data_IF_774869805883
#
_entry.id   IF_774869805883
#
_cell.length_a   1.000
_cell.length_b   1.000
_cell.length_c   1.000
_cell.angle_alpha   90.00
_cell.angle_beta   90.00
_cell.angle_gamma   90.00
#
_symmetry.space_group_name_H-M   'P 1'
#
loop_
_entity.id
_entity.type
_entity.pdbx_description
1 polymer ?
#
# COMPACT_ATOMS: atom_id res chain seq x y z
N UNK A 1 28.46 -9.71 6.96
CA UNK A 1 27.40 -10.14 8.20
C UNK A 1 28.35 -10.33 9.39
N UNK A 2 28.97 -8.89 9.71
CA UNK A 2 30.14 -9.19 11.36
C UNK A 2 29.97 -8.03 12.24
N UNK A 3 28.96 -6.81 11.92
CA UNK A 3 28.73 -6.26 12.78
C UNK A 3 27.57 -6.38 13.61
N UNK A 4 26.85 -7.50 13.67
CA UNK A 4 25.89 -7.82 14.41
C UNK A 4 26.52 -9.37 15.23
N UNK A 5 27.72 -9.73 15.16
CA UNK A 5 28.91 -10.43 15.78
C UNK A 5 29.17 -9.55 17.46
N UNK A 6 29.85 -8.69 16.62
CA UNK A 6 31.08 -7.71 17.65
C UNK A 6 30.17 -7.24 18.17
N UNK A 7 28.72 -6.87 18.26
CA UNK A 7 27.80 -5.99 18.74
C UNK A 7 27.15 -7.00 19.74
N UNK A 8 26.85 -8.30 19.53
CA UNK A 8 26.50 -9.18 20.91
C UNK A 8 27.65 -9.85 21.71
N UNK A 9 28.94 -9.55 21.15
CA UNK A 9 29.80 -9.46 22.34
C UNK A 9 30.53 -8.29 23.23
N UNK A 10 29.94 -7.52 22.71
CA UNK A 10 30.21 -6.19 23.27
C UNK A 10 28.81 -5.57 24.28
N UNK A 11 27.55 -6.52 24.25
CA UNK A 11 26.62 -5.96 25.33
C UNK A 11 25.56 -6.16 24.97
N UNK A 12 24.23 -5.78 25.27
CA UNK A 12 22.85 -6.25 24.74
C UNK A 12 22.52 -5.32 23.44
N UNK A 13 22.37 -6.26 22.51
CA UNK A 13 21.63 -5.86 20.96
C UNK A 13 20.18 -4.82 21.67
N UNK A 14 19.96 -4.38 21.24
CA UNK A 14 18.29 -3.52 20.47
C UNK A 14 17.70 -4.18 19.05
N UNK A 15 17.38 -4.79 18.73
CA UNK A 15 16.79 -5.64 17.95
C UNK A 15 15.90 -4.81 17.63
N UNK A 16 15.41 -3.90 16.20
CA UNK A 16 14.26 -3.40 15.84
C UNK A 16 13.65 -4.14 15.29
N UNK A 17 12.03 -4.62 16.32
CA UNK A 17 10.92 -5.05 16.07
C UNK A 17 10.09 -4.39 14.98
N UNK A 18 10.13 -5.09 13.72
CA UNK A 18 8.66 -4.37 12.98
C UNK A 18 7.61 -4.89 13.06
N UNK A 19 6.48 -4.43 13.27
CA UNK A 19 4.72 -4.18 13.37
C UNK A 19 4.35 -3.96 11.82
N UNK A 20 3.45 -5.06 11.88
CA UNK A 20 2.88 -4.69 10.48
C UNK A 20 1.02 -4.58 11.34
N UNK A 21 0.37 -4.27 10.75
CA UNK A 21 -0.91 -4.15 11.15
C UNK A 21 -2.22 -3.62 9.78
N UNK A 22 -2.31 -5.05 9.89
CA UNK A 22 -3.93 -4.95 8.60
C UNK A 22 -5.11 -4.22 9.44
N UNK A 23 -6.05 -3.26 9.00
CA UNK A 23 -6.90 -2.66 9.03
C UNK A 23 -8.03 -2.89 7.24
N UNK A 24 -9.14 -3.00 7.31
CA UNK A 24 -10.34 -3.35 6.74
C UNK A 24 -11.51 -1.91 6.82
N UNK A 25 -11.72 -1.23 5.42
CA UNK A 25 -12.64 -0.25 5.74
C UNK A 25 -13.91 -0.52 5.01
N UNK A 26 -14.97 -0.79 5.21
CA UNK A 26 -16.22 -0.70 4.34
C UNK A 26 -16.26 0.12 3.67
N UNK A 27 -16.92 -0.12 2.17
CA UNK A 27 -17.03 1.50 1.92
C UNK A 27 -18.54 0.97 1.24
N UNK A 28 -19.21 1.99 1.17
CA UNK A 28 -20.97 1.69 0.89
C UNK A 28 -20.67 1.89 -1.12
N UNK A 29 -21.29 1.15 -2.02
CA UNK A 29 -21.65 1.87 -3.21
C UNK A 29 -22.27 3.04 -3.69
N UNK A 30 -21.81 3.64 -5.00
CA UNK A 30 -22.03 5.12 -5.43
C UNK A 30 -21.18 5.97 -4.66
N UNK A 31 -20.14 5.82 -3.51
CA UNK A 31 -19.77 6.66 -2.72
C UNK A 31 -18.22 7.89 -3.88
N UNK A 32 -19.01 9.00 -4.46
CA UNK A 32 -17.51 9.30 -5.09
C UNK A 32 -16.27 9.91 -4.35
N UNK A 33 -16.31 9.89 -3.15
CA UNK A 33 -15.14 10.66 -2.04
C UNK A 33 -14.97 10.22 -0.56
N UNK A 34 -14.08 9.93 0.05
CA UNK A 34 -14.32 8.69 0.72
C UNK A 34 -12.62 9.40 1.91
N UNK A 35 -13.19 9.60 3.10
CA UNK A 35 -12.11 9.84 4.25
C UNK A 35 -12.31 9.10 5.19
N UNK A 36 -10.97 8.48 5.73
CA UNK A 36 -11.18 7.66 6.51
C UNK A 36 -10.64 8.07 7.55
N UNK A 37 -11.46 8.76 8.70
CA UNK A 37 -10.41 9.31 9.54
C UNK A 37 -9.71 8.48 10.72
N UNK A 38 -8.67 9.06 11.24
CA UNK A 38 -8.09 7.71 12.11
C UNK A 38 -7.79 6.72 12.05
N UNK A 39 -7.49 6.36 10.63
CA UNK A 39 -6.98 5.46 10.03
C UNK A 39 -5.72 4.22 10.76
N UNK A 40 -4.86 5.30 11.35
CA UNK A 40 -4.16 4.64 12.17
C UNK A 40 -4.10 5.22 13.95
N UNK A 41 -4.04 4.90 14.94
CA UNK A 41 -4.43 5.85 15.72
C UNK A 41 -2.77 5.89 16.51
N UNK A 42 -1.51 6.62 17.05
CA UNK A 42 -0.43 6.36 17.61
C UNK A 42 0.58 6.66 16.59
N UNK A 43 1.17 5.30 16.03
CA UNK A 43 2.49 5.49 15.55
C UNK A 43 2.10 5.51 14.14
N UNK A 44 2.18 6.28 13.24
CA UNK A 44 2.12 6.04 11.87
C UNK A 44 3.28 4.99 11.42
N UNK A 45 2.63 4.24 10.43
CA UNK A 45 3.29 2.88 9.68
C UNK A 45 4.99 3.97 8.86
N UNK A 46 5.37 2.93 8.52
CA UNK A 46 6.90 3.56 7.87
C UNK A 46 6.61 3.35 6.44
N UNK A 47 5.67 2.50 6.35
CA UNK A 47 5.18 1.37 4.76
C UNK A 47 3.11 1.21 4.95
N UNK A 48 2.86 1.73 3.66
CA UNK A 48 1.76 1.34 3.96
C UNK A 48 1.20 1.24 2.85
N UNK A 49 0.27 -0.06 2.52
CA UNK A 49 -0.27 -1.04 1.49
C UNK A 49 -1.98 -1.21 1.75
N UNK A 50 -2.20 -0.58 0.88
CA UNK A 50 -3.35 -0.61 0.30
C UNK A 50 -4.42 -0.95 -1.00
N UNK A 51 -5.18 -1.86 -0.59
CA UNK A 51 -5.82 -2.73 -1.57
C UNK A 51 -7.31 -2.78 -1.56
N UNK A 52 -8.16 -2.66 -2.59
CA UNK A 52 -9.14 -2.40 -2.65
C UNK A 52 -9.89 -3.89 -3.45
N UNK A 53 -11.20 -4.42 -2.72
CA UNK A 53 -11.69 -6.28 -2.74
C UNK A 53 -13.43 -5.87 -2.75
N UNK A 54 -14.38 -6.68 -3.27
CA UNK A 54 -15.12 -6.48 -3.15
C UNK A 54 -15.83 -7.24 -1.88
N UNK A 55 -16.80 -6.84 -1.12
CA UNK A 55 -16.85 -7.04 0.22
C UNK A 55 -17.30 -8.39 0.25
N UNK A 56 -17.97 -9.07 -0.96
CA UNK A 56 -18.54 -10.71 -0.91
C UNK A 56 -17.27 -11.35 -1.17
N UNK A 57 -16.12 -11.16 -1.60
CA UNK A 57 -14.48 -11.73 -1.83
C UNK A 57 -14.13 -11.45 -0.22
N UNK A 58 -14.13 -10.44 0.29
CA UNK A 58 -13.81 -9.81 1.56
C UNK A 58 -14.32 -10.92 2.60
N UNK A 59 -15.45 -11.63 2.08
CA UNK A 59 -16.31 -12.59 3.37
C UNK A 59 -16.38 -13.29 2.93
N UNK A 60 -15.60 -13.84 1.90
CA UNK A 60 -15.39 -15.40 1.67
C UNK A 60 -16.71 -16.37 0.79
N UNK A 61 -17.30 -15.34 0.52
CA UNK A 61 -17.73 -15.98 -0.98
C UNK A 61 -17.37 -16.80 -2.03
N UNK A 62 -17.32 -18.30 -1.87
CA UNK A 62 -16.78 -19.66 -2.62
C UNK A 62 -16.47 -19.29 -4.07
N UNK A 63 -17.10 -18.21 -4.58
CA UNK A 63 -17.21 -18.14 -5.63
C UNK A 63 -16.43 -16.95 -6.48
N UNK A 64 -15.40 -16.20 -5.37
CA UNK A 64 -14.76 -15.07 -5.65
C UNK A 64 -13.55 -15.03 -4.77
N UNK A 65 -12.42 -14.26 -5.47
CA UNK A 65 -11.11 -14.45 -4.83
C UNK A 65 -11.00 -13.13 -3.75
N UNK A 66 -10.94 -13.60 -2.66
CA UNK A 66 -9.94 -12.32 -1.82
C UNK A 66 -8.79 -11.39 -2.35
N UNK A 67 -8.26 -11.83 -3.14
CA UNK A 67 -6.56 -11.87 -3.42
C UNK A 67 -6.96 -10.96 -5.16
N UNK A 68 -8.01 -10.69 -5.77
CA UNK A 68 -8.42 -10.26 -6.46
C UNK A 68 -8.75 -8.53 -6.68
N UNK A 69 -7.93 -7.78 -6.26
CA UNK A 69 -7.53 -6.50 -5.86
C UNK A 69 -8.44 -6.39 -7.29
N UNK A 70 -8.77 -4.76 -7.31
CA UNK A 70 -9.56 -3.97 -8.00
C UNK A 70 -9.48 -2.66 -8.29
N UNK A 71 -9.05 -1.73 -9.03
CA UNK A 71 -8.82 -0.43 -8.74
C UNK A 71 -9.77 0.61 -8.44
N UNK A 72 -11.63 -0.26 -8.95
CA UNK A 72 -12.68 0.47 -8.70
C UNK A 72 -13.00 1.82 -9.68
N UNK A 73 -12.34 2.64 -10.22
CA UNK A 73 -12.28 3.81 -10.94
C UNK A 73 -11.46 4.84 -10.07
N UNK A 74 -10.23 4.83 -8.92
CA UNK A 74 -10.18 5.89 -8.49
C UNK A 74 -9.34 7.07 -9.36
N UNK A 75 -9.48 7.54 -9.03
CA UNK A 75 -9.23 8.85 -9.61
C UNK A 75 -7.85 9.70 -8.77
N UNK A 76 -8.00 10.03 -7.32
CA UNK A 76 -7.35 10.52 -6.53
C UNK A 76 -6.98 9.64 -5.36
N UNK A 77 -5.21 9.33 -4.87
CA UNK A 77 -4.83 8.83 -3.17
C UNK A 77 -3.96 9.91 -2.90
N UNK A 78 -4.49 10.48 -1.52
CA UNK A 78 -3.37 10.72 -0.23
C UNK A 78 -3.49 10.72 1.00
N UNK A 79 -2.49 10.11 1.67
CA UNK A 79 -2.41 10.51 3.29
C UNK A 79 -2.67 11.79 3.43
N UNK A 80 -3.32 12.15 4.62
CA UNK A 80 -3.06 12.87 5.98
C UNK A 80 -2.33 13.09 6.92
N UNK A 81 -1.33 13.74 7.30
CA UNK A 81 -0.62 13.57 8.34
C UNK A 81 -0.77 14.68 9.16
N UNK A 82 -1.95 15.09 9.85
CA UNK A 82 -2.15 16.20 10.46
C UNK A 82 -2.63 17.27 9.13
N UNK A 83 -1.73 18.66 9.08
CA UNK A 83 -1.87 19.43 7.73
C UNK A 83 -1.01 19.07 6.12
N UNK A 84 -0.30 17.47 6.62
CA UNK A 84 0.39 17.44 5.71
C UNK A 84 -0.08 16.01 4.64
N UNK A 85 -0.42 16.38 3.53
CA UNK A 85 -0.03 15.69 2.72
C UNK A 85 0.95 14.34 2.25
N UNK A 86 0.80 13.13 1.92
CA UNK A 86 1.94 12.09 2.00
C UNK A 86 1.20 11.36 1.06
N UNK A 87 1.64 11.26 -0.24
CA UNK A 87 2.86 11.99 -0.77
C UNK A 87 2.32 13.34 -1.31
N UNK A 88 3.29 14.36 -1.14
CA UNK A 88 3.40 15.94 -1.29
C UNK A 88 2.70 16.23 -2.76
N UNK A 89 2.74 14.92 -3.79
CA UNK A 89 1.94 15.18 -4.45
C UNK A 89 0.91 14.03 -4.41
N UNK A 90 -0.87 14.03 -4.19
CA UNK A 90 -1.23 13.14 -4.30
C UNK A 90 -1.35 12.52 -5.46
N UNK A 91 -1.88 10.95 -5.34
CA UNK A 91 -1.68 10.29 -6.96
C UNK A 91 -3.45 10.19 -7.14
N UNK A 92 -2.74 10.36 -8.38
CA UNK A 92 -3.91 10.67 -9.40
C UNK A 92 -3.84 9.70 -11.12
N UNK A 93 -4.67 8.87 -10.55
CA UNK A 93 -4.15 7.49 -11.90
C UNK A 93 -5.72 7.58 -12.29
N UNK A 94 -5.14 7.45 -14.11
CA UNK A 94 -6.44 7.17 -14.39
C UNK A 94 -6.31 5.55 -15.31
N UNK A 95 -7.12 5.39 -15.53
CA UNK A 95 -7.63 3.71 -16.38
C UNK A 95 -7.86 3.72 -17.33
N UNK A 96 -7.82 5.06 -18.12
CA UNK A 96 -8.53 5.21 -19.55
C UNK A 96 -7.84 4.53 -20.54
N UNK A 97 -6.61 4.17 -20.72
CA UNK A 97 -5.11 3.69 -21.00
C UNK A 97 -4.32 4.63 -21.58
N UNK A 98 -4.76 5.40 -20.99
CA UNK A 98 -3.49 6.86 -21.17
C UNK A 98 -2.83 6.09 -19.62
N UNK A 99 -1.04 6.21 -20.15
CA UNK A 99 -0.45 5.51 -18.81
C UNK A 99 0.02 6.06 -17.29
N UNK A 100 -1.19 7.16 -17.06
CA UNK A 100 -1.30 7.69 -16.00
C UNK A 100 -1.17 7.09 -14.69
N UNK A 101 -1.06 6.03 -14.84
CA UNK A 101 -0.67 5.22 -13.49
C UNK A 101 0.97 4.83 -13.12
N UNK A 102 1.64 4.79 -14.33
CA UNK A 102 2.71 4.49 -14.07
C UNK A 102 3.44 4.95 -12.52
N UNK A 103 3.63 6.04 -11.81
CA UNK A 103 3.81 6.76 -10.92
C UNK A 103 3.18 5.80 -9.66
N UNK A 104 2.13 5.47 -9.40
CA UNK A 104 1.82 5.05 -8.37
C UNK A 104 2.21 3.34 -8.60
N UNK A 105 2.85 2.51 -9.53
CA UNK A 105 3.33 1.60 -10.00
C UNK A 105 4.62 1.57 -9.33
N UNK A 106 5.44 3.08 -10.10
CA UNK A 106 6.91 2.79 -9.72
C UNK A 106 6.98 3.32 -7.90
N UNK A 107 5.73 3.85 -7.38
CA UNK A 107 6.11 3.66 -6.02
C UNK A 107 5.66 2.53 -5.42
N UNK A 108 4.76 2.05 -5.75
CA UNK A 108 5.09 0.42 -4.85
C UNK A 108 5.89 -0.29 -5.19
N UNK A 109 6.84 -0.52 -6.26
CA UNK A 109 8.32 -1.11 -6.29
C UNK A 109 9.41 -0.43 -5.68
N UNK A 110 9.33 0.67 -5.50
CA UNK A 110 10.50 1.64 -4.69
C UNK A 110 9.86 1.35 -3.32
N UNK A 111 8.87 1.44 -3.01
CA UNK A 111 8.55 1.75 -1.36
C UNK A 111 8.92 0.39 -1.24
N UNK A 112 8.34 -0.92 -1.63
CA UNK A 112 9.31 -2.57 -1.22
C UNK A 112 10.57 -2.50 -0.95
N UNK A 113 11.30 -1.68 -1.83
CA UNK A 113 12.66 -2.04 -1.91
C UNK A 113 12.94 -2.86 -3.05
N UNK A 114 12.31 -3.12 -4.04
CA UNK A 114 12.75 -4.05 -5.27
C UNK A 114 12.44 -3.16 -6.21
N UNK A 115 12.61 -1.91 -6.44
CA UNK A 115 13.36 -1.49 -7.30
C UNK A 115 14.79 -1.79 -7.95
N UNK A 116 14.75 -1.73 -9.33
CA UNK A 116 16.46 -2.72 -9.85
C UNK A 116 16.25 -4.29 -8.90
N UNK A 117 15.38 -4.61 -8.52
CA UNK A 117 15.80 -5.99 -8.25
C UNK A 117 15.21 -6.75 -9.19
N UNK A 118 14.92 -8.51 -9.73
CA UNK A 118 14.48 -9.23 -10.17
C UNK A 118 13.78 -10.05 -9.17
N UNK A 119 12.83 -9.06 -8.32
CA UNK A 119 12.09 -9.77 -7.75
C UNK A 119 10.43 -9.56 -7.75
N UNK A 120 10.13 -10.27 -8.63
CA UNK A 120 8.57 -9.91 -9.22
C UNK A 120 7.73 -9.97 -7.66
N UNK A 121 6.36 -9.32 -7.97
CA UNK A 121 5.44 -9.27 -6.91
C UNK A 121 4.24 -9.67 -7.53
N UNK A 122 4.36 -10.41 -9.09
CA UNK A 122 2.91 -10.67 -9.32
C UNK A 122 2.14 -8.92 -10.15
N UNK A 123 2.24 -8.13 -9.96
CA UNK A 123 1.98 -6.87 -10.16
C UNK A 123 2.20 -6.35 -11.84
N UNK A 124 1.47 -6.61 -12.65
CA UNK A 124 2.39 -6.36 -13.90
C UNK A 124 1.39 -4.93 -14.26
N UNK A 125 2.44 -4.38 -15.24
CA UNK A 125 1.86 -2.87 -15.66
C UNK A 125 0.82 -2.76 -16.64
N UNK A 126 0.08 -3.53 -17.08
CA UNK A 126 -0.63 -3.78 -17.90
C UNK A 126 -2.41 -2.98 -16.99
N UNK A 127 -3.39 -2.55 -17.94
CA UNK A 127 -4.24 -2.20 -17.76
C UNK A 127 -5.40 -2.83 -15.89
N UNK A 128 -4.97 -4.08 -15.87
CA UNK A 128 -5.61 -4.44 -14.62
C UNK A 128 -4.22 -4.46 -13.54
N UNK A 129 -4.27 -3.40 -13.30
CA UNK A 129 -3.34 -3.36 -11.79
C UNK A 129 -4.08 -3.71 -11.07
N UNK A 130 -3.81 -4.95 -10.17
CA UNK A 130 -3.95 -5.40 -8.95
C UNK A 130 -3.63 -4.40 -8.31
N UNK A 131 -4.56 -3.39 -7.55
CA UNK A 131 -4.13 -2.42 -7.16
C UNK A 131 -3.44 -2.29 -5.98
N UNK A 132 -2.38 -2.85 -5.11
CA UNK A 132 -1.76 -2.35 -4.12
C UNK A 132 -1.31 -1.07 -4.05
N UNK A 133 -1.80 -0.28 -3.81
CA UNK A 133 -1.09 1.94 -3.62
C UNK A 133 -0.53 1.29 -2.68
N UNK A 134 0.82 1.41 -3.00
CA UNK A 134 1.61 1.52 -1.29
C UNK A 134 2.17 3.31 -1.34
N UNK A 135 2.25 3.76 -0.26
CA UNK A 135 2.69 4.97 0.04
C UNK A 135 3.44 5.02 1.33
N UNK A 136 5.16 4.79 0.82
CA UNK A 136 5.89 5.06 2.30
C UNK A 136 5.51 6.53 2.78
N UNK A 137 5.59 6.19 4.07
CA UNK A 137 5.31 7.64 5.10
C UNK A 137 6.40 8.39 5.17
#
# INVERSE_FOLDING_TARGET
>A
MIGHETSLGNGAIKMPIRRTEVKSFALSSGMQSITIPNAFIGQLPTRLIMGMVSNNAFNGDFTKNPFNFKHYDLTYLCVLDGNRMIPSKPFQPKFDGSNCYSRCYMSLFTDLGRYHKDQDINISFSVNIRMGILCSL
#
